data_IF_339569580134
#
_entry.id   IF_339569580134
#
_cell.length_a   1.000
_cell.length_b   1.000
_cell.length_c   1.000
_cell.angle_alpha   90.00
_cell.angle_beta   90.00
_cell.angle_gamma   90.00
#
_symmetry.space_group_name_H-M   'P 1'
#
loop_
_entity.id
_entity.type
_entity.pdbx_description
1 polymer ?
#
# COMPACT_ATOMS: atom_id res chain seq x y z
N UNK A 1 60.26 43.81 22.66
CA UNK A 1 59.78 42.62 21.25
C UNK A 1 60.18 41.47 22.01
N UNK A 2 58.88 40.55 22.04
CA UNK A 2 57.83 40.19 21.53
C UNK A 2 56.85 39.88 22.07
N UNK A 3 55.58 40.40 22.11
CA UNK A 3 53.69 40.43 22.43
C UNK A 3 53.06 39.15 22.83
N UNK A 4 53.11 38.85 23.85
CA UNK A 4 52.16 37.41 24.30
C UNK A 4 50.70 37.71 23.92
N UNK A 5 50.00 37.00 22.62
CA UNK A 5 49.19 37.08 21.78
C UNK A 5 48.05 36.23 22.81
N UNK A 6 46.70 37.20 22.96
CA UNK A 6 45.81 36.65 23.65
C UNK A 6 44.75 35.62 22.78
N UNK A 7 44.61 34.41 23.44
CA UNK A 7 43.70 33.45 23.17
C UNK A 7 42.16 33.35 23.81
N UNK A 8 41.86 34.20 22.99
CA UNK A 8 39.95 34.41 23.80
C UNK A 8 39.75 33.34 23.16
N UNK A 9 39.71 32.21 24.54
CA UNK A 9 38.13 30.77 24.06
C UNK A 9 37.24 31.83 23.54
N UNK A 10 36.60 31.56 22.80
CA UNK A 10 34.85 31.62 22.37
C UNK A 10 34.10 30.40 22.91
N UNK A 11 33.68 30.42 24.10
CA UNK A 11 32.91 29.90 24.47
C UNK A 11 31.71 29.72 23.27
N UNK A 12 31.61 28.77 22.64
CA UNK A 12 30.01 28.29 21.53
C UNK A 12 29.33 27.51 22.48
N UNK A 13 28.30 29.17 22.99
CA UNK A 13 27.34 28.67 23.23
C UNK A 13 25.93 28.06 22.67
N UNK A 14 26.18 26.39 22.58
CA UNK A 14 25.36 25.56 21.91
C UNK A 14 23.87 26.31 22.00
N UNK A 15 23.54 26.68 21.36
CA UNK A 15 21.97 26.96 21.07
C UNK A 15 21.07 25.92 21.37
N UNK A 16 20.67 25.56 22.83
CA UNK A 16 19.61 24.47 22.84
C UNK A 16 18.67 24.99 22.07
N UNK A 17 18.28 23.96 20.70
CA UNK A 17 18.09 23.89 19.85
C UNK A 17 16.45 23.33 20.79
N UNK A 18 15.55 24.69 20.66
CA UNK A 18 13.88 24.45 21.57
C UNK A 18 13.56 23.11 20.05
N UNK A 19 14.14 21.65 20.39
CA UNK A 19 12.92 20.51 19.82
C UNK A 19 11.99 21.14 19.71
N UNK A 20 10.95 21.57 18.50
CA UNK A 20 9.69 21.98 18.67
C UNK A 20 8.85 20.49 18.67
N UNK A 21 7.68 20.23 19.89
CA UNK A 21 6.91 19.13 19.65
C UNK A 21 7.51 17.83 18.97
N UNK A 22 7.86 17.16 20.68
CA UNK A 22 7.63 15.68 20.34
C UNK A 22 5.68 15.36 20.07
N UNK A 23 5.88 15.46 18.63
CA UNK A 23 4.43 15.20 17.95
C UNK A 23 3.93 13.88 19.29
N UNK A 24 3.07 14.45 19.93
CA UNK A 24 2.10 13.65 21.00
C UNK A 24 1.63 12.31 19.49
N UNK A 25 2.64 11.43 18.83
CA UNK A 25 2.04 10.17 17.99
C UNK A 25 0.42 9.60 18.93
N UNK A 26 -0.38 10.31 19.03
CA UNK A 26 -1.71 9.94 19.96
C UNK A 26 -2.41 9.96 18.69
N UNK A 27 -3.14 8.67 17.69
CA UNK A 27 -4.00 8.41 17.30
C UNK A 27 -3.57 9.64 15.38
N UNK A 28 -2.89 8.99 14.77
CA UNK A 28 -2.64 9.85 13.49
C UNK A 28 -2.91 8.64 12.83
N UNK A 29 -4.34 8.39 12.56
CA UNK A 29 -4.72 8.05 11.17
C UNK A 29 -4.01 7.73 10.17
N UNK A 30 -3.49 6.65 9.92
CA UNK A 30 -2.51 6.71 9.12
C UNK A 30 -3.24 6.11 7.61
N UNK A 31 -3.02 7.23 6.75
CA UNK A 31 -3.42 7.28 5.45
C UNK A 31 -2.79 6.66 3.81
N UNK A 32 -3.00 5.84 2.87
CA UNK A 32 -2.62 5.78 2.02
C UNK A 32 -3.42 6.41 0.92
N UNK A 33 -2.61 6.71 -0.34
CA UNK A 33 -3.08 7.83 -1.26
C UNK A 33 -4.25 6.56 -2.26
N UNK A 34 -5.75 7.56 -2.71
CA UNK A 34 -6.23 6.76 -3.14
C UNK A 34 -5.62 6.57 -4.71
N UNK A 35 -6.11 5.52 -5.20
CA UNK A 35 -5.73 5.25 -7.64
C UNK A 35 -7.46 5.44 -7.25
N UNK A 36 -6.49 5.75 -8.69
CA UNK A 36 -5.80 6.38 -9.18
C UNK A 36 -5.01 7.94 -8.66
N UNK A 37 -3.94 8.15 -8.52
CA UNK A 37 -3.66 9.11 -7.95
C UNK A 37 -4.14 10.50 -8.44
N UNK A 38 -4.98 11.53 -7.33
CA UNK A 38 -6.03 12.40 -8.03
C UNK A 38 -5.67 13.58 -6.51
N UNK A 39 -5.47 14.76 -7.27
CA UNK A 39 -5.18 15.98 -6.53
C UNK A 39 -6.25 17.11 -6.79
N UNK A 40 -6.83 17.47 -5.65
CA UNK A 40 -7.52 18.61 -5.34
C UNK A 40 -7.36 19.82 -5.56
N UNK A 41 -8.34 20.34 -6.09
CA UNK A 41 -8.42 21.74 -6.44
C UNK A 41 -7.08 22.44 -4.99
N UNK A 42 -7.06 22.19 -3.99
CA UNK A 42 -6.53 22.60 -2.77
C UNK A 42 -4.94 22.17 -2.78
N UNK A 43 -4.59 21.64 -3.90
CA UNK A 43 -3.24 21.00 -4.41
C UNK A 43 -2.71 19.68 -2.96
N UNK A 44 -4.06 19.08 -2.24
CA UNK A 44 -3.97 18.26 -1.68
C UNK A 44 -4.29 16.93 -2.21
N UNK A 45 -3.54 15.64 -2.39
CA UNK A 45 -4.03 14.37 -2.54
C UNK A 45 -5.46 14.27 -2.18
N UNK A 46 -6.13 13.43 -2.72
CA UNK A 46 -7.10 12.40 -2.32
C UNK A 46 -6.61 10.76 -1.43
N UNK A 47 -7.06 10.52 -0.60
CA UNK A 47 -6.64 9.66 0.74
C UNK A 47 -7.48 8.73 1.12
N UNK A 48 -7.15 7.34 1.37
CA UNK A 48 -7.71 6.67 2.35
C UNK A 48 -7.31 6.59 3.66
N UNK A 49 -8.03 6.10 4.20
CA UNK A 49 -8.00 6.12 5.54
C UNK A 49 -7.69 4.39 5.80
N UNK A 50 -6.29 4.10 6.56
CA UNK A 50 -6.13 2.97 6.84
C UNK A 50 -6.75 1.94 7.77
N UNK A 51 -6.97 0.64 7.09
CA UNK A 51 -8.03 -0.29 7.64
C UNK A 51 -9.04 -0.08 7.37
N UNK A 52 -9.69 1.09 6.54
CA UNK A 52 -10.90 0.90 6.06
C UNK A 52 -11.33 -0.12 4.88
N UNK A 53 -12.46 -0.89 4.56
CA UNK A 53 -12.33 -1.69 3.83
C UNK A 53 -12.01 -1.20 2.42
N UNK A 54 -12.61 0.43 1.77
CA UNK A 54 -11.99 0.91 0.94
C UNK A 54 -10.66 0.76 0.60
N UNK A 55 -9.72 1.15 1.47
CA UNK A 55 -8.44 1.06 1.32
C UNK A 55 -7.59 -0.20 1.40
N UNK A 56 -8.47 -1.53 2.11
CA UNK A 56 -8.14 -3.24 2.02
C UNK A 56 -8.36 -3.45 0.49
N UNK A 57 -9.72 -2.91 0.20
CA UNK A 57 -10.19 -2.60 -1.68
C UNK A 57 -9.10 -2.68 -2.65
N UNK A 58 -8.48 -1.63 -1.90
CA UNK A 58 -7.30 -1.06 -3.32
C UNK A 58 -6.35 -1.62 -3.25
N UNK A 59 -5.82 -1.92 -1.82
CA UNK A 59 -4.45 -2.59 -1.71
C UNK A 59 -4.34 -4.31 -2.87
N UNK A 60 -5.68 -5.08 -2.63
CA UNK A 60 -6.03 -6.22 -2.99
C UNK A 60 -5.44 -5.77 -4.80
N UNK A 61 -6.38 -4.83 -5.08
CA UNK A 61 -6.54 -4.43 -6.42
C UNK A 61 -5.13 -4.28 -7.05
N UNK A 62 -3.88 -3.54 -6.04
CA UNK A 62 -2.84 -2.81 -6.78
C UNK A 62 -2.12 -4.67 -6.70
N UNK A 63 -2.08 -5.36 -5.85
CA UNK A 63 -1.95 -6.67 -5.89
C UNK A 63 -2.27 -7.36 -7.31
N UNK A 64 -3.30 -7.54 -7.05
CA UNK A 64 -3.94 -8.15 -8.85
C UNK A 64 -3.31 -8.15 -9.92
N UNK A 65 -2.85 -6.03 -10.08
CA UNK A 65 -2.91 -5.57 -11.22
C UNK A 65 -1.40 -5.75 -11.18
N UNK A 66 -0.63 -6.11 -10.52
CA UNK A 66 0.92 -6.30 -10.67
C UNK A 66 1.58 -7.89 -10.64
N UNK A 67 2.03 -7.79 -11.58
CA UNK A 67 2.96 -9.10 -11.90
C UNK A 67 4.39 -9.67 -11.82
N UNK A 68 4.28 -10.43 -11.01
CA UNK A 68 5.75 -11.00 -9.79
C UNK A 68 6.99 -10.21 -11.19
N UNK A 69 8.08 -9.67 -10.51
CA UNK A 69 9.02 -9.38 -10.54
C UNK A 69 9.21 -7.52 -11.39
N UNK A 70 7.82 -6.88 -11.35
CA UNK A 70 7.86 -5.51 -11.51
C UNK A 70 8.08 -4.80 -10.40
N UNK A 71 8.23 -5.48 -9.47
CA UNK A 71 8.73 -4.87 -8.24
C UNK A 71 9.96 -5.14 -7.46
N UNK A 72 11.03 -4.23 -8.01
CA UNK A 72 12.32 -4.47 -7.93
C UNK A 72 12.69 -4.87 -6.50
N UNK A 73 11.75 -4.57 -5.31
CA UNK A 73 12.44 -4.67 -4.03
C UNK A 73 11.50 -6.01 -3.37
N UNK A 74 10.75 -6.66 -4.15
CA UNK A 74 9.91 -7.56 -3.72
C UNK A 74 9.14 -7.90 -4.91
N UNK A 75 10.11 -8.93 -5.63
CA UNK A 75 10.02 -9.84 -6.71
C UNK A 75 8.90 -10.33 -6.87
N UNK A 76 8.74 -10.96 -5.78
CA UNK A 76 7.68 -12.18 -5.77
C UNK A 76 6.25 -11.91 -5.44
N UNK A 77 5.94 -10.16 -5.20
CA UNK A 77 5.00 -9.48 -4.97
C UNK A 77 4.14 -9.91 -6.43
N UNK A 78 3.04 -9.84 -6.64
CA UNK A 78 1.76 -9.71 -7.25
C UNK A 78 0.92 -11.03 -8.10
N UNK A 79 0.21 -10.98 -8.84
CA UNK A 79 -0.42 -12.41 -9.11
C UNK A 79 -0.09 -12.69 -10.70
N UNK A 80 0.53 -14.19 -10.49
CA UNK A 80 0.67 -14.31 -12.04
C UNK A 80 -0.01 -14.46 -13.31
N UNK A 81 0.15 -14.06 -14.10
CA UNK A 81 -0.70 -13.45 -15.64
C UNK A 81 -1.91 -14.91 -15.87
N UNK A 82 -2.93 -14.77 -15.81
CA UNK A 82 -3.84 -16.41 -16.04
C UNK A 82 -3.78 -16.55 -17.28
N UNK A 83 -3.43 -15.72 -18.14
CA UNK A 83 -4.01 -15.44 -19.96
C UNK A 83 -3.36 -17.09 -20.42
N UNK A 84 -2.31 -17.80 -20.07
CA UNK A 84 -2.14 -18.66 -20.34
C UNK A 84 -1.82 -19.68 -19.48
N UNK A 85 -2.10 -19.59 -18.56
CA UNK A 85 -1.93 -20.87 -17.13
C UNK A 85 -3.15 -21.25 -16.96
N UNK A 86 -4.05 -20.31 -16.81
CA UNK A 86 -5.73 -20.70 -16.46
C UNK A 86 -5.52 -19.44 -15.41
N UNK A 87 -6.65 -19.08 -14.70
CA UNK A 87 -6.99 -18.71 -13.31
C UNK A 87 -7.12 -20.10 -12.59
N UNK A 88 -6.54 -19.92 -11.37
CA UNK A 88 -6.67 -20.74 -9.99
C UNK A 88 -7.23 -19.69 -8.78
N UNK A 89 -8.20 -20.16 -8.50
CA UNK A 89 -9.03 -19.24 -7.70
C UNK A 89 -7.55 -19.74 -6.06
N UNK A 90 -7.32 -20.96 -5.75
CA UNK A 90 -6.31 -21.28 -4.61
C UNK A 90 -4.91 -20.09 -5.01
N UNK A 91 -4.65 -20.44 -6.25
CA UNK A 91 -3.49 -19.00 -6.06
C UNK A 91 -3.71 -18.08 -5.73
N UNK A 92 -4.98 -17.27 -5.97
CA UNK A 92 -5.80 -15.72 -6.06
C UNK A 92 -5.62 -15.75 -4.33
N UNK A 93 -6.55 -17.08 -3.98
CA UNK A 93 -6.77 -16.56 -2.38
C UNK A 93 -5.38 -16.90 -1.49
N UNK A 94 -4.26 -17.32 -2.00
CA UNK A 94 -2.81 -17.97 -1.33
C UNK A 94 -1.85 -16.14 -1.64
N UNK A 95 -2.21 -15.80 -2.44
CA UNK A 95 -1.69 -14.61 -2.85
C UNK A 95 -2.22 -13.09 -1.75
N UNK A 96 -3.48 -13.10 -1.75
CA UNK A 96 -4.15 -12.31 -1.31
C UNK A 96 -3.59 -12.56 0.50
N UNK A 97 -3.57 -13.94 0.75
CA UNK A 97 -3.66 -14.01 2.12
C UNK A 97 -2.14 -13.85 2.90
N UNK A 98 -1.37 -13.87 1.17
CA UNK A 98 0.05 -13.69 2.13
C UNK A 98 0.53 -12.30 1.65
N UNK A 99 0.25 -11.60 0.99
CA UNK A 99 0.24 -9.87 0.91
C UNK A 99 -0.92 -8.91 1.67
N UNK A 100 -1.96 -9.31 2.26
CA UNK A 100 -3.12 -8.45 2.35
C UNK A 100 -3.93 -9.40 3.71
N UNK A 101 -3.00 -9.66 4.81
CA UNK A 101 -3.93 -11.04 5.61
C UNK A 101 -5.18 -10.19 6.37
N UNK A 102 -5.53 -8.40 5.84
CA UNK A 102 -6.61 -7.71 6.82
C UNK A 102 -7.81 -8.17 5.55
N UNK A 103 -7.91 -8.69 4.14
CA UNK A 103 -8.85 -9.01 3.64
C UNK A 103 -8.77 -10.62 3.91
N UNK A 104 -10.22 -10.74 4.19
CA UNK A 104 -10.72 -12.04 4.17
C UNK A 104 -10.91 -12.75 3.53
N UNK A 105 -10.10 -14.49 3.51
CA UNK A 105 -9.82 -14.77 2.16
C UNK A 105 -10.71 -15.94 2.22
N UNK A 106 -11.63 -16.27 3.08
CA UNK A 106 -13.10 -16.84 3.19
C UNK A 106 -14.12 -16.13 2.15
N UNK A 107 -14.15 -14.79 2.38
CA UNK A 107 -14.87 -13.74 1.48
C UNK A 107 -14.29 -13.63 0.16
N UNK A 108 -13.25 -13.91 -0.14
CA UNK A 108 -12.54 -13.86 -1.38
C UNK A 108 -13.31 -15.18 -2.33
N UNK A 109 -12.82 -16.09 -1.59
CA UNK A 109 -13.18 -17.84 -1.89
C UNK A 109 -14.41 -17.85 -3.20
N UNK A 110 -15.45 -17.01 -1.79
CA UNK A 110 -16.73 -17.41 -1.71
C UNK A 110 -16.81 -16.23 -2.89
N UNK A 111 -16.40 -15.55 -3.53
CA UNK A 111 -17.04 -13.72 -4.44
C UNK A 111 -16.35 -14.86 -6.05
N UNK A 112 -15.18 -15.26 -5.73
CA UNK A 112 -14.64 -15.99 -6.87
C UNK A 112 -15.49 -17.29 -7.68
N UNK A 113 -15.42 -17.93 -6.51
CA UNK A 113 -16.18 -19.36 -6.19
C UNK A 113 -17.57 -18.84 -7.56
N UNK A 114 -18.57 -17.89 -6.73
CA UNK A 114 -19.80 -17.46 -7.37
C UNK A 114 -19.86 -16.83 -8.50
N UNK A 115 -18.56 -15.84 -8.85
CA UNK A 115 -18.25 -15.54 -10.10
C UNK A 115 -17.94 -16.60 -11.53
N UNK A 116 -17.01 -17.72 -10.97
CA UNK A 116 -16.94 -18.52 -12.24
C UNK A 116 -18.20 -19.36 -12.30
N UNK A 117 -18.83 -19.68 -11.40
CA UNK A 117 -20.28 -20.16 -11.43
C UNK A 117 -21.08 -19.86 -12.04
N UNK A 118 -21.54 -18.36 -12.57
CA UNK A 118 -21.97 -17.21 -13.36
C UNK A 118 -21.68 -17.21 -14.53
N UNK A 119 -20.35 -17.18 -15.08
CA UNK A 119 -19.96 -17.21 -16.04
C UNK A 119 -20.42 -18.70 -17.21
N UNK A 120 -20.60 -19.39 -16.37
CA UNK A 120 -20.96 -20.72 -16.83
C UNK A 120 -22.57 -21.17 -17.20
N UNK A 121 -23.18 -20.25 -16.66
CA UNK A 121 -24.83 -20.06 -17.12
C UNK A 121 -24.65 -19.04 -18.34
N UNK A 122 -24.75 -20.26 -19.98
CA UNK A 122 -25.19 -20.00 -21.03
C UNK A 122 -25.59 -21.35 -21.55
N UNK A 123 -26.57 -21.77 -21.14
CA UNK A 123 -27.16 -23.13 -21.87
C UNK A 123 -27.57 -22.05 -23.05
N UNK A 124 -26.81 -22.36 -24.36
CA UNK A 124 -27.55 -22.25 -26.01
C UNK A 124 -28.59 -22.88 -26.04
N UNK A 125 -29.66 -22.29 -25.45
CA UNK A 125 -30.89 -22.10 -26.35
C UNK A 125 -30.93 -21.85 -27.93
N UNK A 126 -30.07 -22.90 -28.29
CA UNK A 126 -30.80 -22.43 -30.25
C UNK A 126 -31.45 -23.50 -30.51
N UNK A 127 -32.45 -23.11 -30.82
CA UNK A 127 -33.58 -23.83 -32.36
C UNK A 127 -34.81 -23.47 -32.18
#
# INVERSE_FOLDING_TARGET
>A
MPRRSRRRRRHHRAARLHRPGSLDRGDRMTASFALPLQLGSGGSFATLAQDTAGEIAQSVAVLMSTRPGERRAVPEYGLPDPLFGGASVDDVVEVIAEWEPRASPALVESVITGATQSIDIRPGGGA
#
